data_IF_044870084201
#
_entry.id   IF_044870084201
#
_cell.length_a   1.000
_cell.length_b   1.000
_cell.length_c   1.000
_cell.angle_alpha   90.00
_cell.angle_beta   90.00
_cell.angle_gamma   90.00
#
_symmetry.space_group_name_H-M   'P 1'
#
loop_
_entity.id
_entity.type
_entity.pdbx_description
1 polymer ?
#
# COMPACT_ATOMS: atom_id res chain seq x y z
N UNK A 1 -48.23 -7.18 -41.33
CA UNK A 1 -47.31 -6.81 -40.66
C UNK A 1 -47.68 -6.37 -39.07
N UNK A 2 -47.29 -7.21 -37.90
CA UNK A 2 -48.44 -7.17 -36.75
C UNK A 2 -47.53 -6.29 -36.14
N UNK A 3 -48.34 -5.38 -35.13
CA UNK A 3 -48.37 -4.80 -33.92
C UNK A 3 -47.56 -5.70 -32.68
N UNK A 4 -47.09 -5.33 -32.06
CA UNK A 4 -47.08 -5.58 -30.26
C UNK A 4 -45.95 -4.92 -29.69
N UNK A 5 -46.58 -4.00 -28.93
CA UNK A 5 -45.81 -2.97 -27.62
C UNK A 5 -45.93 -4.49 -26.74
N UNK A 6 -45.21 -4.84 -25.72
CA UNK A 6 -45.06 -5.68 -24.18
C UNK A 6 -44.25 -4.45 -23.91
N UNK A 7 -44.20 -3.43 -22.45
CA UNK A 7 -44.43 -3.54 -21.55
C UNK A 7 -43.47 -5.21 -20.58
N UNK A 8 -42.59 -3.65 -19.34
CA UNK A 8 -41.89 -4.36 -18.35
C UNK A 8 -42.83 -5.39 -17.73
N UNK A 9 -42.20 -6.30 -16.97
CA UNK A 9 -42.41 -6.74 -15.17
C UNK A 9 -41.67 -6.37 -14.21
N UNK A 10 -41.78 -5.14 -13.32
CA UNK A 10 -40.88 -5.28 -12.16
C UNK A 10 -41.41 -6.31 -11.29
N UNK A 11 -40.34 -7.00 -10.43
CA UNK A 11 -40.65 -7.50 -9.30
C UNK A 11 -39.10 -8.19 -9.09
N UNK A 12 -38.19 -8.21 -7.64
CA UNK A 12 -39.13 -7.94 -6.49
C UNK A 12 -37.80 -8.28 -5.51
N UNK A 13 -37.66 -7.45 -4.24
CA UNK A 13 -36.61 -7.31 -3.13
C UNK A 13 -36.66 -8.89 -2.98
N UNK A 14 -35.55 -9.76 -2.64
CA UNK A 14 -35.50 -10.94 -1.09
C UNK A 14 -34.41 -10.55 -0.44
N UNK A 15 -34.82 -10.12 0.26
CA UNK A 15 -34.47 -9.86 1.59
C UNK A 15 -34.52 -11.52 2.49
N UNK A 16 -32.95 -12.23 2.76
CA UNK A 16 -32.84 -12.71 3.14
C UNK A 16 -32.57 -13.26 4.66
N UNK A 17 -33.93 -12.93 5.94
CA UNK A 17 -33.70 -13.38 7.16
C UNK A 17 -32.67 -13.80 7.48
N UNK A 18 -31.67 -13.75 8.01
CA UNK A 18 -31.41 -15.08 9.03
C UNK A 18 -31.59 -15.11 10.45
N UNK A 19 -32.22 -16.45 10.66
CA UNK A 19 -32.82 -16.80 11.63
C UNK A 19 -31.89 -16.67 13.39
N UNK A 20 -32.36 -15.83 14.17
CA UNK A 20 -31.40 -15.76 15.27
C UNK A 20 -32.20 -17.08 16.21
N UNK A 21 -31.33 -18.27 15.91
CA UNK A 21 -31.51 -19.47 17.18
C UNK A 21 -31.29 -19.06 18.21
N UNK A 22 -31.77 -18.52 19.56
CA UNK A 22 -31.60 -18.19 20.80
C UNK A 22 -31.63 -19.76 21.16
N UNK A 23 -30.18 -19.74 21.61
CA UNK A 23 -29.60 -20.79 22.65
C UNK A 23 -29.94 -20.45 24.20
N UNK A 24 -30.52 -20.76 25.34
CA UNK A 24 -30.53 -20.19 26.65
C UNK A 24 -30.49 -21.65 27.47
N UNK A 25 -28.54 -21.62 27.77
CA UNK A 25 -28.09 -22.42 28.94
C UNK A 25 -27.60 -21.53 30.31
N UNK A 26 -28.28 -21.59 31.25
CA UNK A 26 -27.51 -21.00 32.55
C UNK A 26 -26.24 -22.15 33.28
N UNK A 27 -25.19 -21.70 33.95
CA UNK A 27 -24.61 -21.93 34.85
C UNK A 27 -22.97 -21.81 34.01
N UNK A 28 -22.38 -20.88 34.81
CA UNK A 28 -20.85 -20.85 35.92
C UNK A 28 -19.91 -21.57 35.97
N UNK A 29 -18.88 -20.93 35.18
CA UNK A 29 -17.46 -21.12 36.10
C UNK A 29 -16.68 -20.04 35.74
N UNK A 30 -15.98 -19.99 36.68
CA UNK A 30 -14.89 -19.02 36.81
C UNK A 30 -13.52 -19.67 36.29
N UNK A 31 -12.64 -18.55 35.97
CA UNK A 31 -10.99 -18.43 36.18
C UNK A 31 -10.45 -18.74 35.04
N UNK A 32 -9.88 -18.26 33.67
CA UNK A 32 -8.61 -17.88 33.22
C UNK A 32 -8.32 -16.96 31.84
N UNK A 33 -8.01 -16.27 32.19
CA UNK A 33 -7.67 -15.01 31.22
C UNK A 33 -6.40 -15.82 30.48
N UNK A 34 -6.70 -16.13 29.29
CA UNK A 34 -5.77 -16.70 29.07
C UNK A 34 -4.54 -15.79 27.80
N UNK A 35 -3.11 -15.27 28.80
CA UNK A 35 -2.33 -14.75 27.76
C UNK A 35 -1.89 -15.55 26.64
N UNK A 36 -2.25 -14.60 25.36
CA UNK A 36 -1.70 -14.44 23.96
C UNK A 36 -0.53 -14.48 24.15
N UNK A 37 0.38 -15.30 23.97
CA UNK A 37 1.96 -15.50 24.07
C UNK A 37 1.79 -15.58 22.24
N UNK A 38 2.38 -14.32 21.74
CA UNK A 38 2.64 -13.84 20.24
C UNK A 38 4.08 -14.41 20.16
N UNK A 39 4.33 -15.43 19.05
CA UNK A 39 5.35 -16.17 18.92
C UNK A 39 6.58 -15.15 18.71
N UNK A 40 7.57 -15.39 18.86
CA UNK A 40 9.19 -14.42 18.81
C UNK A 40 9.11 -14.96 17.01
N UNK A 41 8.59 -14.51 16.27
CA UNK A 41 8.76 -14.30 14.59
C UNK A 41 9.18 -12.79 14.50
N UNK A 42 9.81 -11.75 15.30
CA UNK A 42 10.04 -10.80 15.61
C UNK A 42 11.28 -10.43 14.71
N UNK A 43 12.18 -11.24 14.36
CA UNK A 43 14.48 -10.69 14.46
C UNK A 43 14.55 -11.23 12.80
N UNK A 44 13.07 -11.34 11.89
CA UNK A 44 13.57 -12.02 10.42
C UNK A 44 12.81 -10.73 9.73
N UNK A 45 11.84 -9.80 9.94
CA UNK A 45 11.44 -8.65 9.01
C UNK A 45 12.13 -7.53 8.50
N UNK A 46 13.67 -7.61 9.00
CA UNK A 46 14.32 -6.53 8.91
C UNK A 46 15.39 -6.90 7.43
N UNK A 47 15.13 -8.69 7.51
CA UNK A 47 16.18 -8.93 6.14
C UNK A 47 15.80 -9.12 4.93
N UNK A 48 14.30 -9.19 5.26
CA UNK A 48 14.03 -9.80 3.63
C UNK A 48 13.69 -8.74 2.62
N UNK A 49 13.75 -6.97 2.87
CA UNK A 49 14.15 -5.84 2.09
C UNK A 49 15.44 -5.42 1.61
N UNK A 50 16.41 -6.47 2.60
CA UNK A 50 17.76 -5.68 2.38
C UNK A 50 18.39 -6.84 1.65
N UNK A 51 18.41 -6.95 0.65
CA UNK A 51 19.37 -8.38 -0.35
C UNK A 51 20.57 -8.52 -0.08
N UNK A 52 21.31 -9.14 1.35
CA UNK A 52 22.49 -9.02 1.37
C UNK A 52 22.39 -10.26 2.64
N UNK A 53 22.76 -11.44 2.36
CA UNK A 53 23.24 -12.83 2.59
C UNK A 53 24.99 -12.19 2.75
N UNK A 54 25.34 -12.98 4.56
CA UNK A 54 26.92 -12.66 4.74
C UNK A 54 27.71 -13.72 3.75
N UNK A 55 28.41 -13.52 2.29
CA UNK A 55 29.26 -14.05 2.56
C UNK A 55 30.25 -15.01 3.66
N UNK A 56 30.14 -16.22 4.38
CA UNK A 56 31.10 -16.90 5.12
C UNK A 56 32.43 -17.29 4.26
N UNK A 57 33.59 -16.52 4.90
CA UNK A 57 34.90 -17.20 3.94
C UNK A 57 34.96 -18.68 4.77
N UNK A 58 35.79 -19.79 3.73
CA UNK A 58 36.52 -20.57 4.14
C UNK A 58 37.29 -21.01 3.02
N UNK A 59 38.47 -21.06 3.39
CA UNK A 59 39.42 -21.51 2.27
C UNK A 59 39.67 -22.90 2.05
N UNK A 60 39.32 -23.65 1.36
CA UNK A 60 40.03 -25.33 0.66
C UNK A 60 40.39 -25.07 -1.19
N UNK A 61 41.87 -24.88 -0.84
CA UNK A 61 42.37 -24.49 -2.64
C UNK A 61 42.15 -26.01 -3.18
N UNK A 62 41.39 -25.99 -4.96
CA UNK A 62 42.12 -26.88 -5.64
C UNK A 62 42.05 -26.03 -7.24
N UNK A 63 43.11 -26.03 -7.57
CA UNK A 63 43.65 -25.64 -8.79
C UNK A 63 43.06 -26.64 -10.09
N UNK A 64 42.32 -25.83 -10.91
CA UNK A 64 41.96 -26.21 -12.64
C UNK A 64 41.79 -25.54 -13.08
N UNK A 65 42.74 -25.69 -14.25
CA UNK A 65 43.31 -24.45 -15.90
C UNK A 65 42.03 -24.06 -16.59
N UNK A 66 41.61 -23.21 -17.24
CA UNK A 66 41.20 -22.59 -18.11
C UNK A 66 40.37 -23.18 -19.22
N UNK A 67 39.28 -23.16 -19.30
CA UNK A 67 38.42 -22.66 -20.95
C UNK A 67 37.84 -21.18 -20.99
N UNK A 68 38.41 -20.44 -22.02
CA UNK A 68 38.64 -18.92 -22.44
C UNK A 68 36.98 -19.55 -23.41
N UNK A 69 35.53 -18.68 -23.10
CA UNK A 69 34.96 -18.28 -24.12
C UNK A 69 34.74 -16.77 -23.37
N UNK A 70 35.19 -15.91 -24.06
CA UNK A 70 34.45 -14.59 -24.25
C UNK A 70 32.65 -14.57 -24.76
N UNK A 71 31.83 -13.51 -24.55
CA UNK A 71 30.73 -13.86 -24.90
C UNK A 71 29.61 -12.18 -24.06
N UNK A 72 30.21 -11.20 -25.12
CA UNK A 72 29.61 -10.16 -25.13
C UNK A 72 28.92 -9.51 -23.96
N UNK A 73 29.49 -8.59 -23.49
CA UNK A 73 29.32 -7.25 -22.86
C UNK A 73 27.67 -7.32 -23.12
N UNK A 74 26.74 -7.11 -22.05
CA UNK A 74 25.25 -7.05 -21.98
C UNK A 74 25.23 -5.38 -21.80
N UNK A 75 24.15 -5.25 -22.85
CA UNK A 75 23.97 -4.02 -22.63
C UNK A 75 23.38 -3.23 -21.81
N UNK A 76 24.24 -2.03 -21.33
CA UNK A 76 23.58 -1.31 -20.14
C UNK A 76 22.02 -0.98 -20.35
N UNK A 77 21.56 -1.34 -18.94
CA UNK A 77 19.90 -0.70 -18.56
C UNK A 77 20.17 0.64 -18.90
N UNK A 78 18.36 0.81 -19.24
CA UNK A 78 18.54 2.51 -20.07
C UNK A 78 19.23 3.43 -19.28
N UNK A 79 20.05 4.18 -19.83
CA UNK A 79 20.49 5.93 -20.13
C UNK A 79 19.00 6.37 -19.12
N UNK A 80 18.92 6.67 -18.55
CA UNK A 80 17.70 7.79 -17.82
C UNK A 80 17.22 8.95 -18.84
N UNK A 81 15.61 8.73 -19.27
CA UNK A 81 14.71 9.40 -19.72
C UNK A 81 14.56 9.99 -18.77
N UNK A 82 14.62 11.21 -18.60
CA UNK A 82 13.92 12.34 -17.16
C UNK A 82 12.57 12.38 -17.49
N UNK A 83 12.02 11.40 -17.02
CA UNK A 83 10.29 11.01 -17.49
C UNK A 83 9.52 12.49 -16.94
N UNK A 84 9.03 13.03 -18.26
CA UNK A 84 8.69 14.02 -18.12
C UNK A 84 6.82 14.06 -17.59
N UNK A 85 6.89 14.26 -16.16
CA UNK A 85 5.43 13.82 -15.79
C UNK A 85 4.74 14.83 -16.10
N UNK A 86 3.79 14.24 -16.71
CA UNK A 86 2.23 15.18 -17.30
C UNK A 86 1.54 14.95 -17.17
N UNK A 87 1.19 13.51 -17.51
CA UNK A 87 0.29 13.07 -17.87
C UNK A 87 -0.46 12.25 -16.88
N UNK A 88 -1.52 11.44 -16.59
CA UNK A 88 -1.80 10.44 -16.25
C UNK A 88 -1.11 8.81 -15.89
N UNK A 89 -0.97 8.71 -17.96
CA UNK A 89 -0.15 7.71 -18.11
C UNK A 89 1.32 8.07 -17.19
N UNK A 90 1.79 8.97 -17.88
CA UNK A 90 3.50 9.02 -17.13
C UNK A 90 3.40 9.24 -15.41
N UNK A 91 2.43 9.41 -14.98
CA UNK A 91 2.53 9.21 -13.46
C UNK A 91 2.57 7.44 -12.73
N UNK A 92 1.65 6.83 -13.49
CA UNK A 92 1.05 5.63 -14.11
C UNK A 92 2.38 4.72 -14.16
N UNK A 93 3.29 5.16 -15.31
CA UNK A 93 4.39 4.88 -15.74
C UNK A 93 5.45 5.00 -14.64
N UNK A 94 5.82 5.98 -14.33
CA UNK A 94 6.38 6.21 -13.15
C UNK A 94 6.45 5.71 -12.13
N UNK A 95 5.14 5.04 -11.81
CA UNK A 95 5.53 5.03 -10.26
C UNK A 95 5.42 3.42 -10.80
N UNK A 96 4.86 2.58 -11.66
CA UNK A 96 4.80 1.19 -11.97
C UNK A 96 5.74 0.65 -12.77
N UNK A 97 6.26 1.68 -13.67
CA UNK A 97 6.92 0.89 -15.13
C UNK A 97 6.15 0.99 -15.99
N UNK A 98 6.70 1.01 -17.32
CA UNK A 98 6.26 0.84 -18.30
C UNK A 98 5.73 -0.82 -18.76
N UNK A 99 6.51 -1.64 -18.30
CA UNK A 99 6.84 -3.03 -18.97
C UNK A 99 6.18 -3.63 -18.10
N UNK A 100 5.18 -3.74 -17.62
CA UNK A 100 4.29 -4.44 -16.49
C UNK A 100 3.54 -6.07 -16.84
N UNK A 101 3.41 -6.04 -18.34
CA UNK A 101 3.29 -7.40 -18.73
C UNK A 101 4.71 -8.19 -19.01
N UNK A 102 6.21 -7.66 -19.24
CA UNK A 102 6.99 -8.65 -19.68
C UNK A 102 7.95 -9.20 -17.85
N UNK A 103 7.09 -8.43 -16.82
CA UNK A 103 7.78 -9.11 -15.47
C UNK A 103 7.39 -10.32 -15.31
N UNK A 104 7.86 -11.31 -15.23
CA UNK A 104 7.88 -12.87 -14.18
C UNK A 104 6.66 -12.59 -13.25
N UNK A 105 5.68 -13.11 -12.87
CA UNK A 105 4.82 -13.45 -12.04
C UNK A 105 4.31 -12.49 -11.45
N UNK A 106 3.07 -11.98 -10.40
CA UNK A 106 3.10 -10.52 -10.19
C UNK A 106 3.61 -10.30 -8.87
N UNK A 107 4.20 -11.08 -8.10
CA UNK A 107 5.30 -11.65 -7.46
C UNK A 107 6.68 -11.11 -7.28
N UNK A 108 7.33 -11.46 -8.52
CA UNK A 108 8.77 -10.89 -9.00
C UNK A 108 8.44 -9.19 -9.08
N UNK A 109 7.10 -9.42 -10.11
CA UNK A 109 7.27 -7.53 -10.09
C UNK A 109 7.37 -6.70 -8.86
N UNK A 110 6.60 -6.91 -7.66
CA UNK A 110 6.20 -6.78 -6.81
C UNK A 110 7.33 -6.35 -6.15
N UNK A 111 8.16 -7.35 -5.80
CA UNK A 111 9.81 -7.66 -5.66
C UNK A 111 10.76 -6.42 -6.13
N UNK A 112 10.42 -6.32 -7.23
CA UNK A 112 11.07 -4.92 -7.79
C UNK A 112 11.34 -3.62 -7.21
N UNK A 113 10.02 -3.55 -7.38
CA UNK A 113 9.46 -2.11 -7.23
C UNK A 113 9.50 -2.06 -5.55
N UNK A 114 9.15 -3.09 -4.69
CA UNK A 114 9.34 -2.58 -3.34
C UNK A 114 10.32 -2.30 -2.44
N UNK A 115 11.28 -1.91 -2.88
CA UNK A 115 12.18 -0.35 -2.47
C UNK A 115 11.63 0.68 -2.87
N UNK A 116 11.17 1.18 -3.87
CA UNK A 116 10.77 2.49 -4.29
C UNK A 116 9.59 2.53 -3.87
N UNK A 117 8.85 1.76 -3.53
CA UNK A 117 7.06 2.18 -2.72
C UNK A 117 7.02 1.71 -1.41
N UNK A 118 8.10 1.22 -0.39
CA UNK A 118 8.14 0.60 0.44
C UNK A 118 9.67 0.96 1.70
N UNK A 119 10.34 1.15 0.85
CA UNK A 119 11.81 1.57 1.45
C UNK A 119 12.14 2.70 2.11
N UNK A 120 12.62 2.30 3.30
CA UNK A 120 12.97 3.66 4.37
C UNK A 120 14.28 4.22 3.71
N UNK A 121 13.96 5.28 3.14
CA UNK A 121 15.15 6.00 2.45
C UNK A 121 15.25 7.31 1.81
N UNK A 122 16.15 8.01 1.70
CA UNK A 122 15.91 9.00 0.81
C UNK A 122 15.38 8.87 -0.09
N UNK A 123 14.32 9.68 -1.21
CA UNK A 123 13.81 9.40 -2.69
C UNK A 123 14.92 8.90 -3.21
N UNK A 124 14.30 8.01 -4.23
CA UNK A 124 15.84 7.74 -5.32
C UNK A 124 16.24 8.98 -6.69
N UNK A 125 16.86 8.45 -7.26
CA UNK A 125 17.72 9.49 -8.31
C UNK A 125 16.58 9.93 -9.27
N UNK A 126 15.61 8.69 -10.21
CA UNK A 126 14.16 9.17 -10.35
C UNK A 126 13.46 10.19 -9.27
N UNK A 127 13.57 10.03 -8.60
CA UNK A 127 12.06 10.77 -7.72
C UNK A 127 12.61 12.01 -7.33
N UNK A 128 13.80 12.31 -7.27
CA UNK A 128 14.63 13.38 -7.08
C UNK A 128 14.65 14.34 -8.51
N UNK A 129 15.18 13.55 -10.07
CA UNK A 129 14.97 14.07 -11.34
C UNK A 129 13.66 14.84 -11.27
N UNK A 130 12.36 14.40 -11.09
CA UNK A 130 11.37 14.67 -11.51
C UNK A 130 10.58 15.26 -10.12
N UNK A 131 11.74 15.69 -9.53
CA UNK A 131 10.66 16.41 -7.88
C UNK A 131 9.97 17.16 -8.36
N UNK A 132 10.53 18.60 -9.02
CA UNK A 132 9.53 19.78 -9.23
C UNK A 132 8.64 19.65 -10.68
N UNK A 133 7.84 18.25 -11.33
CA UNK A 133 6.99 18.13 -11.73
C UNK A 133 5.69 17.31 -11.17
N UNK A 134 6.31 16.52 -10.40
CA UNK A 134 5.87 15.97 -9.73
C UNK A 134 5.35 17.21 -8.47
N UNK A 135 6.05 18.19 -7.95
CA UNK A 135 4.91 18.86 -6.94
C UNK A 135 4.24 19.78 -7.55
N UNK A 136 4.33 20.29 -9.11
CA UNK A 136 3.01 20.65 -9.75
C UNK A 136 1.75 19.84 -10.14
N UNK A 137 1.93 18.68 -9.86
CA UNK A 137 1.21 17.71 -10.00
C UNK A 137 0.03 17.33 -8.84
N UNK A 138 1.08 17.44 -8.02
CA UNK A 138 -0.10 17.08 -6.29
C UNK A 138 -0.48 18.14 -6.16
N UNK A 139 -0.14 19.19 -6.02
CA UNK A 139 -0.73 21.11 -6.35
C UNK A 139 -2.28 21.12 -6.98
N UNK A 140 -2.10 20.53 -8.30
CA UNK A 140 -3.33 20.53 -8.99
C UNK A 140 -3.97 19.18 -8.84
N UNK A 141 -3.62 18.03 -8.48
CA UNK A 141 -4.17 17.49 -7.81
C UNK A 141 -5.09 17.49 -6.51
N UNK A 142 -4.56 18.08 -5.78
CA UNK A 142 -5.17 18.27 -4.31
C UNK A 142 -6.51 19.63 -4.43
N UNK A 143 -5.87 20.31 -5.63
CA UNK A 143 -7.15 21.61 -5.74
C UNK A 143 -8.35 21.57 -6.73
N UNK A 144 -8.06 19.77 -7.17
CA UNK A 144 -9.09 19.09 -8.02
C UNK A 144 -9.11 19.53 -9.63
N UNK A 145 -7.80 20.36 -9.61
CA UNK A 145 -7.51 20.92 -11.69
C UNK A 145 -7.10 19.35 -12.31
N UNK A 146 -6.98 18.49 -12.01
CA UNK A 146 -6.85 17.42 -12.58
C UNK A 146 -8.11 16.92 -13.19
N UNK A 147 -8.54 16.97 -13.91
CA UNK A 147 -10.06 16.88 -14.46
C UNK A 147 -10.13 16.64 -16.25
N UNK A 148 -11.11 15.98 -16.83
CA UNK A 148 -11.00 15.31 -18.51
C UNK A 148 -10.83 14.56 -18.61
N UNK A 149 -11.27 14.35 -19.87
CA UNK A 149 -11.14 12.62 -20.50
C UNK A 149 -10.19 11.70 -20.32
N UNK A 150 -8.69 12.82 -19.85
CA UNK A 150 -7.83 11.54 -19.59
C UNK A 150 -7.76 11.47 -18.37
N UNK A 151 -8.02 12.18 -16.73
CA UNK A 151 -7.92 12.13 -15.70
C UNK A 151 -9.53 11.23 -15.14
N UNK A 152 -10.29 11.20 -15.50
CA UNK A 152 -11.76 10.32 -15.47
C UNK A 152 -11.92 9.33 -16.00
N UNK A 153 -10.78 8.58 -16.16
CA UNK A 153 -10.70 7.08 -15.93
C UNK A 153 -10.07 6.28 -15.30
N UNK A 154 -10.32 5.09 -15.03
CA UNK A 154 -9.12 4.35 -14.20
C UNK A 154 -8.49 4.55 -13.87
N UNK A 155 -7.64 4.50 -14.62
CA UNK A 155 -5.46 4.95 -14.81
C UNK A 155 -6.21 6.40 -14.90
N UNK A 156 -6.53 7.10 -15.03
CA UNK A 156 -6.64 8.61 -14.41
C UNK A 156 -6.57 9.02 -12.74
N UNK A 157 -7.83 8.12 -12.64
CA UNK A 157 -8.00 7.99 -10.98
C UNK A 157 -7.10 7.42 -10.36
N UNK A 158 -6.16 6.32 -10.59
CA UNK A 158 -5.06 5.79 -9.94
C UNK A 158 -4.20 6.89 -9.67
N UNK A 159 -3.81 7.50 -11.06
CA UNK A 159 -2.90 8.88 -10.89
C UNK A 159 -3.14 9.35 -9.73
N UNK A 160 -4.19 10.36 -9.97
CA UNK A 160 -4.78 11.25 -9.05
C UNK A 160 -4.05 10.62 -7.56
N UNK A 161 -5.01 9.05 -7.11
CA UNK A 161 -4.67 8.68 -6.43
C UNK A 161 -3.36 8.82 -5.90
N UNK A 162 -2.40 8.17 -6.35
CA UNK A 162 -0.81 8.50 -6.25
C UNK A 162 -0.02 9.57 -5.98
N UNK A 163 -0.52 10.59 -6.76
CA UNK A 163 -0.31 12.49 -6.58
C UNK A 163 -0.72 12.78 -5.11
N UNK A 164 -1.86 11.92 -4.54
CA UNK A 164 -2.51 12.66 -2.97
C UNK A 164 -2.02 11.64 -2.22
N UNK A 165 -1.65 10.84 -2.02
CA UNK A 165 -1.10 9.34 -1.02
C UNK A 165 0.59 9.42 -1.20
N UNK A 166 0.93 8.88 -2.26
CA UNK A 166 2.31 8.14 -2.56
C UNK A 166 3.32 9.36 -2.68
N UNK A 167 3.13 10.16 -3.47
CA UNK A 167 4.06 11.43 -3.75
C UNK A 167 4.42 12.30 -2.96
N UNK A 168 3.49 12.43 -1.85
CA UNK A 168 3.50 13.50 -1.02
C UNK A 168 4.40 12.76 0.26
N UNK A 169 4.40 11.54 0.58
CA UNK A 169 4.78 10.89 1.32
C UNK A 169 6.33 10.93 1.11
N UNK A 170 6.79 10.69 0.46
CA UNK A 170 8.15 10.48 -0.53
C UNK A 170 8.42 12.45 -0.76
N UNK A 171 8.24 13.12 -0.91
CA UNK A 171 8.49 14.80 -0.86
C UNK A 171 8.33 15.38 0.02
N UNK A 172 7.26 14.89 1.05
CA UNK A 172 7.70 15.89 2.19
C UNK A 172 7.68 14.80 3.36
N UNK A 173 8.22 13.71 3.12
CA UNK A 173 8.62 13.03 4.23
C UNK A 173 8.85 13.64 5.23
N UNK A 174 7.83 13.28 6.68
CA UNK A 174 8.40 13.83 8.35
C UNK A 174 8.25 15.15 8.18
N UNK A 175 6.75 15.71 7.51
CA UNK A 175 6.06 16.97 7.55
C UNK A 175 4.83 16.94 7.54
N UNK A 176 3.95 17.71 8.18
CA UNK A 176 2.46 17.90 7.95
C UNK A 176 2.46 17.55 6.46
N UNK A 177 2.84 17.83 5.40
CA UNK A 177 2.57 17.96 4.01
C UNK A 177 2.45 16.58 2.91
N UNK A 178 3.05 15.89 4.35
CA UNK A 178 2.89 14.44 3.44
C UNK A 178 1.85 13.48 3.79
N UNK A 179 1.14 14.30 4.72
CA UNK A 179 -0.41 13.54 5.03
C UNK A 179 -1.54 14.70 4.69
N UNK A 180 -1.57 15.94 4.39
CA UNK A 180 -2.31 17.01 4.32
C UNK A 180 -3.61 16.30 3.03
N UNK A 181 -3.46 15.41 2.16
CA UNK A 181 -4.28 14.99 1.05
C UNK A 181 -5.00 13.56 1.57
N UNK A 182 -4.96 12.85 2.88
CA UNK A 182 -5.05 11.53 2.88
C UNK A 182 -6.88 11.55 3.19
N UNK A 183 -7.65 12.44 3.61
CA UNK A 183 -9.33 12.13 3.36
C UNK A 183 -9.09 12.30 1.79
N UNK A 184 -8.76 13.22 1.28
CA UNK A 184 -8.83 13.30 -0.29
C UNK A 184 -8.51 11.94 -0.89
N UNK A 185 -7.17 11.27 -0.53
CA UNK A 185 -7.20 10.34 -1.39
C UNK A 185 -7.86 9.27 -0.78
N UNK A 186 -8.39 9.14 0.48
CA UNK A 186 -9.12 8.13 1.03
C UNK A 186 -10.86 7.60 0.35
N UNK A 187 -11.24 9.34 0.28
CA UNK A 187 -12.64 9.42 -1.07
C UNK A 187 -12.46 8.96 -2.13
N UNK A 188 -11.32 9.35 -2.58
CA UNK A 188 -10.90 8.96 -4.31
C UNK A 188 -11.10 7.46 -4.27
N UNK A 189 -10.19 6.43 -3.10
CA UNK A 189 -10.32 4.92 -3.17
C UNK A 189 -11.63 4.83 -2.71
N UNK A 190 -12.51 4.87 -2.06
CA UNK A 190 -13.79 4.66 -2.30
C UNK A 190 -14.37 4.84 -3.37
N UNK A 191 -14.97 5.70 -4.04
CA UNK A 191 -15.20 6.65 -5.28
C UNK A 191 -14.92 4.82 -6.51
N UNK A 192 -13.38 4.84 -6.41
CA UNK A 192 -13.02 3.70 -7.30
C UNK A 192 -13.72 2.13 -7.30
N UNK A 193 -13.34 2.25 -5.71
CA UNK A 193 -13.82 0.93 -5.60
C UNK A 193 -15.39 1.08 -5.68
N UNK A 194 -16.37 2.32 -5.13
CA UNK A 194 -17.65 2.04 -5.53
C UNK A 194 -17.87 2.19 -7.10
N UNK A 195 -17.47 2.38 -8.01
CA UNK A 195 -17.46 2.02 -9.79
C UNK A 195 -16.77 0.72 -10.24
N UNK A 196 -16.71 0.01 -9.13
CA UNK A 196 -15.80 -1.89 -9.61
C UNK A 196 -14.63 -1.62 -10.13
N UNK A 197 -13.60 -0.22 -10.15
CA UNK A 197 -13.07 -0.21 -11.11
C UNK A 197 -11.83 -1.43 -10.28
N UNK A 198 -11.63 -1.53 -8.92
CA UNK A 198 -10.82 -2.45 -8.48
C UNK A 198 -10.79 -4.11 -8.52
N UNK A 199 -11.74 -4.23 -9.00
CA UNK A 199 -12.34 -5.80 -9.52
C UNK A 199 -11.29 -6.46 -10.52
N UNK A 200 -10.90 -7.89 -10.43
CA UNK A 200 -10.79 -8.27 -11.59
C UNK A 200 -11.19 -9.01 -12.53
N UNK A 201 -12.73 -8.72 -12.89
CA UNK A 201 -13.74 -8.74 -14.16
C UNK A 201 -13.53 -7.64 -14.92
N UNK A 202 -12.90 -6.55 -14.24
CA UNK A 202 -12.92 -4.88 -14.63
C UNK A 202 -11.97 -4.96 -15.83
N UNK A 203 -10.56 -5.80 -15.61
CA UNK A 203 -8.91 -5.95 -16.13
C UNK A 203 -9.30 -4.00 -16.24
N UNK A 204 -9.12 -3.74 -14.91
CA UNK A 204 -8.64 -2.30 -15.22
C UNK A 204 -7.14 -2.01 -14.43
N UNK A 205 -7.12 -2.68 -13.11
CA UNK A 205 -5.80 -2.60 -12.48
C UNK A 205 -5.36 -4.22 -12.34
N UNK A 206 -3.79 -4.10 -12.52
CA UNK A 206 -2.84 -5.11 -11.73
C UNK A 206 -3.45 -5.44 -10.45
N UNK A 207 -2.82 -7.04 -9.77
CA UNK A 207 -2.87 -7.18 -8.15
C UNK A 207 -2.11 -5.53 -7.63
N UNK A 208 -1.26 -5.28 -7.96
CA UNK A 208 -0.43 -4.29 -7.11
C UNK A 208 -0.98 -3.01 -7.33
N UNK A 209 -1.51 -2.57 -8.30
CA UNK A 209 -2.62 -1.59 -8.59
C UNK A 209 -3.79 -1.66 -7.85
N UNK A 210 -4.45 -2.26 -7.89
CA UNK A 210 -5.60 -2.80 -6.51
C UNK A 210 -4.79 -2.52 -4.99
N UNK A 211 -3.59 -2.83 -4.89
CA UNK A 211 -2.71 -2.70 -3.31
C UNK A 211 -2.68 -1.33 -3.47
N UNK A 212 -2.37 -0.22 -4.35
CA UNK A 212 -2.39 0.54 -4.41
C UNK A 212 -4.13 1.62 -4.43
N UNK A 213 -4.55 1.64 -5.28
CA UNK A 213 -6.12 1.60 -4.69
C UNK A 213 -6.42 1.57 -3.02
N UNK A 214 -6.26 1.00 -2.26
CA UNK A 214 -6.37 0.16 -0.56
C UNK A 214 -5.59 0.71 0.56
N UNK A 215 -4.14 1.32 -0.29
CA UNK A 215 -3.37 2.26 0.58
C UNK A 215 -3.84 3.50 1.30
N UNK A 216 -4.50 4.17 0.58
CA UNK A 216 -5.05 5.59 1.26
C UNK A 216 -5.82 5.26 2.35
N UNK A 217 -6.47 4.18 2.30
CA UNK A 217 -7.49 3.90 3.05
C UNK A 217 -6.94 3.18 4.40
N UNK A 218 -5.92 2.41 4.24
CA UNK A 218 -5.00 2.11 5.43
C UNK A 218 -4.09 3.38 6.09
N UNK A 219 -4.30 4.23 5.22
CA UNK A 219 -3.69 5.69 5.69
C UNK A 219 -4.66 6.77 6.48
N UNK A 220 -6.18 6.30 6.20
CA UNK A 220 -6.67 7.13 6.57
C UNK A 220 -6.84 6.78 8.67
N UNK A 221 -6.95 8.17 9.15
CA UNK A 221 -7.39 8.37 10.72
C UNK A 221 -8.83 7.36 10.97
N UNK A 222 -9.59 6.76 10.06
CA UNK A 222 -11.01 6.48 10.27
C UNK A 222 -11.27 5.18 10.77
N UNK A 223 -11.80 4.76 11.70
CA UNK A 223 -12.03 3.27 11.76
C UNK A 223 -12.45 2.89 10.86
N UNK A 224 -13.77 3.12 9.99
CA UNK A 224 -14.25 2.79 8.95
C UNK A 224 -13.58 2.56 8.12
N UNK A 225 -12.98 3.25 7.45
CA UNK A 225 -11.49 3.14 6.37
C UNK A 225 -11.02 1.66 6.94
N UNK A 226 -9.88 2.16 7.73
CA UNK A 226 -9.66 1.11 8.15
C UNK A 226 -10.31 -0.71 8.52
N UNK A 227 -11.76 -0.37 8.12
CA UNK A 227 -12.09 -2.29 8.01
C UNK A 227 -12.32 -2.31 7.24
N UNK A 228 -12.87 -0.81 6.16
CA UNK A 228 -12.64 -1.06 4.43
C UNK A 228 -11.30 -1.66 3.81
N UNK A 229 -10.08 -1.10 4.08
CA UNK A 229 -9.02 -1.35 3.58
C UNK A 229 -8.49 -2.98 4.42
N UNK A 230 -9.10 -3.61 5.36
CA UNK A 230 -8.59 -4.68 5.79
C UNK A 230 -9.18 -5.94 4.74
N UNK A 231 -10.63 -5.16 4.58
CA UNK A 231 -11.89 -6.21 4.17
C UNK A 231 -11.22 -6.53 2.85
N UNK A 232 -11.08 -5.24 1.90
CA UNK A 232 -10.35 -5.18 0.34
C UNK A 232 -9.20 -5.99 0.06
N UNK A 233 -7.99 -5.47 1.20
CA UNK A 233 -6.83 -6.24 1.19
C UNK A 233 -6.53 -8.11 0.77
N UNK A 234 -7.71 -7.97 2.54
CA UNK A 234 -7.94 -9.69 2.43
C UNK A 234 -8.89 -10.23 0.84
N UNK A 235 -9.74 -9.87 0.23
CA UNK A 235 -10.12 -10.43 -0.75
C UNK A 235 -9.03 -10.12 -2.00
N UNK A 236 -8.10 -9.33 -2.09
CA UNK A 236 -6.74 -9.07 -3.01
C UNK A 236 -6.38 -10.52 -3.00
N UNK A 237 -5.66 -10.63 -1.82
CA UNK A 237 -5.13 -11.81 -1.18
C UNK A 237 -5.63 -12.95 -1.34
N UNK A 238 -6.95 -13.24 -1.26
CA UNK A 238 -7.74 -14.48 -1.44
C UNK A 238 -8.33 -14.46 -2.96
N UNK A 239 -7.82 -13.29 -3.48
CA UNK A 239 -7.74 -13.55 -5.42
C UNK A 239 -6.62 -14.19 -5.99
N UNK A 240 -5.52 -13.37 -4.97
CA UNK A 240 -3.90 -13.99 -5.40
C UNK A 240 -3.60 -15.73 -5.26
N UNK A 241 -4.43 -15.81 -3.96
CA UNK A 241 -3.89 -17.35 -3.59
C UNK A 241 -5.06 -18.15 -4.14
N UNK A 242 -6.19 -17.44 -5.18
CA UNK A 242 -6.80 -18.55 -6.08
C UNK A 242 -6.31 -18.43 -7.40
N UNK A 243 -5.48 -17.05 -8.15
CA UNK A 243 -5.05 -17.93 -9.44
C UNK A 243 -3.60 -18.33 -9.45
N UNK A 244 -3.01 -18.55 -8.23
CA UNK A 244 -1.63 -19.20 -8.20
C UNK A 244 -1.47 -19.55 -7.41
N UNK A 245 -1.88 -20.57 -6.13
CA UNK A 245 -2.31 -21.19 -5.26
C UNK A 245 -1.14 -20.91 -4.25
N UNK A 246 -0.73 -19.67 -4.34
CA UNK A 246 0.51 -19.16 -3.31
C UNK A 246 -0.15 -17.25 -2.97
N UNK A 247 0.14 -16.85 -1.74
CA UNK A 247 0.22 -15.19 -1.73
C UNK A 247 0.57 -15.18 -0.76
N UNK A 248 1.18 -13.68 -0.53
CA UNK A 248 1.70 -13.15 0.49
C UNK A 248 0.88 -12.32 1.48
N UNK A 249 0.84 -13.02 2.64
CA UNK A 249 0.02 -12.35 3.60
C UNK A 249 0.74 -11.10 4.17
N UNK A 250 1.53 -10.32 3.80
CA UNK A 250 2.36 -9.61 4.63
C UNK A 250 1.39 -8.40 4.77
N UNK A 251 0.94 -8.16 3.45
CA UNK A 251 0.25 -6.81 2.91
C UNK A 251 -1.21 -7.34 3.92
N UNK A 252 -1.53 -7.93 4.19
CA UNK A 252 -3.07 -8.20 5.21
C UNK A 252 -2.92 -8.17 6.37
N UNK A 253 -1.21 -8.67 6.99
CA UNK A 253 -1.24 -8.05 8.17
C UNK A 253 -0.78 -6.54 8.67
N UNK A 254 -0.37 -6.14 7.77
CA UNK A 254 0.05 -4.89 7.76
C UNK A 254 -1.12 -3.84 7.69
N UNK A 255 -2.24 -4.32 7.10
CA UNK A 255 -3.40 -3.55 7.33
C UNK A 255 -4.37 -3.97 8.59
N UNK A 256 -3.56 -4.72 8.91
CA UNK A 256 -4.43 -5.50 10.60
C UNK A 256 -3.86 -4.71 11.48
N UNK A 257 -2.36 -4.77 11.28
CA UNK A 257 -1.30 -3.53 12.19
C UNK A 257 -2.14 -2.38 11.96
N UNK A 258 -1.71 -1.30 10.84
CA UNK A 258 -2.45 -0.04 11.06
C UNK A 258 -4.19 0.25 11.36
N UNK A 259 -4.84 -0.83 11.37
CA UNK A 259 -6.20 -0.38 11.79
C UNK A 259 -6.14 -1.14 13.64
N UNK A 260 -5.32 -1.61 13.60
CA UNK A 260 -4.82 -2.01 15.33
C UNK A 260 -4.28 -0.63 16.35
N UNK A 261 -3.54 0.21 15.63
CA UNK A 261 -3.08 1.37 15.96
C UNK A 261 -4.34 2.48 16.05
N UNK A 262 -5.12 2.65 14.82
CA UNK A 262 -6.22 3.62 14.93
C UNK A 262 -7.57 3.18 15.60
N UNK A 263 -7.40 2.01 15.70
CA UNK A 263 -8.67 1.22 16.83
C UNK A 263 -7.87 1.62 17.96
N UNK A 264 -6.45 1.46 18.98
CA UNK A 264 -6.15 1.86 19.91
C UNK A 264 -6.26 3.70 20.03
N UNK A 265 -6.09 3.85 19.47
CA UNK A 265 -5.36 5.55 19.52
C UNK A 265 -6.37 6.43 18.76
N UNK A 266 -7.37 6.12 18.33
CA UNK A 266 -8.20 6.91 17.01
C UNK A 266 -7.48 7.67 16.38
N UNK A 267 -6.11 7.49 16.43
CA UNK A 267 -5.12 8.44 14.88
C UNK A 267 -4.05 7.45 14.99
N UNK A 268 -2.91 7.89 14.64
CA UNK A 268 -1.84 7.30 14.44
C UNK A 268 -0.68 8.58 15.07
N UNK A 269 0.06 8.00 15.70
CA UNK A 269 0.58 8.95 17.14
C UNK A 269 2.49 9.35 16.34
N UNK A 270 2.72 8.68 15.61
CA UNK A 270 3.93 8.83 14.78
C UNK A 270 3.87 10.16 13.76
N UNK A 271 2.39 10.83 13.52
CA UNK A 271 2.27 11.91 13.18
C UNK A 271 2.26 13.03 13.79
N UNK A 272 2.02 13.12 15.47
CA UNK A 272 1.54 13.72 15.90
C UNK A 272 2.62 15.03 16.02
N UNK A 273 3.74 14.92 15.86
CA UNK A 273 5.36 15.78 15.62
C UNK A 273 4.74 16.54 14.81
N UNK A 274 4.36 16.30 13.45
CA UNK A 274 4.89 16.73 12.00
C UNK A 274 3.27 17.16 11.83
N UNK A 275 2.05 16.59 12.54
CA UNK A 275 0.83 17.52 12.41
C UNK A 275 0.90 18.64 13.81
N UNK A 276 1.46 18.74 14.44
CA UNK A 276 1.76 19.78 16.12
C UNK A 276 0.26 19.49 16.80
N UNK A 277 0.59 18.10 17.05
CA UNK A 277 -0.62 17.47 18.27
C UNK A 277 0.36 16.90 19.33
N UNK A 278 -0.50 17.11 20.36
CA UNK A 278 0.02 16.93 21.56
C UNK A 278 0.04 15.22 21.82
N UNK A 279 1.09 14.80 22.47
CA UNK A 279 0.61 13.08 22.55
C UNK A 279 0.36 12.71 24.03
N UNK A 280 -0.39 12.00 23.95
CA UNK A 280 -1.00 11.19 25.08
C UNK A 280 0.18 10.69 26.13
N UNK A 281 0.37 10.21 26.95
CA UNK A 281 1.52 9.02 27.50
C UNK A 281 1.05 8.13 27.05
N UNK A 282 0.28 7.26 26.68
CA UNK A 282 0.19 6.07 26.33
C UNK A 282 0.85 5.65 24.69
N UNK A 283 0.81 7.02 24.38
CA UNK A 283 0.92 7.23 22.73
C UNK A 283 2.64 7.49 22.70
N UNK A 284 3.32 8.32 23.34
CA UNK A 284 4.54 8.33 23.97
C UNK A 284 4.77 7.24 24.12
N UNK A 285 4.71 6.08 25.31
CA UNK A 285 4.90 4.82 25.78
C UNK A 285 4.84 4.28 24.56
N UNK A 286 4.02 3.93 23.52
CA UNK A 286 3.77 3.01 22.29
C UNK A 286 4.61 3.64 21.09
N UNK A 287 5.18 4.84 21.26
CA UNK A 287 6.48 5.63 20.30
C UNK A 287 7.80 5.21 20.53
N UNK A 288 8.08 5.11 21.93
CA UNK A 288 9.33 4.47 22.27
C UNK A 288 9.54 3.02 22.81
N UNK A 289 8.40 2.63 22.49
CA UNK A 289 8.58 0.99 22.78
C UNK A 289 9.12 0.30 21.20
N UNK A 290 10.11 -1.25 21.42
CA UNK A 290 10.66 -1.30 20.27
C UNK A 290 9.97 -2.14 19.40
N UNK A 291 8.34 -2.20 19.73
CA UNK A 291 7.64 -2.78 18.86
C UNK A 291 6.86 -1.84 18.12
N UNK A 292 7.10 -0.40 17.74
CA UNK A 292 6.94 0.32 16.96
C UNK A 292 6.88 -0.45 15.52
N UNK A 293 6.07 -0.13 14.60
CA UNK A 293 6.20 -1.19 13.28
C UNK A 293 7.34 -0.24 12.66
N UNK A 294 7.94 -0.78 11.48
CA UNK A 294 8.45 0.16 10.57
C UNK A 294 7.95 0.93 9.67
N UNK A 295 6.89 0.86 8.63
CA UNK A 295 5.97 1.71 8.82
C UNK A 295 5.61 3.39 9.35
N UNK A 296 5.53 3.02 10.69
CA UNK A 296 5.85 4.36 11.17
C UNK A 296 6.59 4.60 11.58
N UNK A 297 7.62 3.90 11.76
CA UNK A 297 8.88 4.91 11.34
C UNK A 297 9.87 5.40 10.78
N UNK A 298 9.07 5.05 9.62
CA UNK A 298 9.85 5.41 8.09
C UNK A 298 8.88 6.78 7.72
N UNK A 299 7.84 7.36 8.56
CA UNK A 299 7.00 8.41 8.33
C UNK A 299 7.30 9.43 9.51
N UNK A 300 7.58 8.87 10.49
CA UNK A 300 7.88 9.71 11.95
C UNK A 300 8.87 11.23 11.49
N UNK A 301 8.72 11.79 11.49
CA UNK A 301 9.47 12.72 12.02
C UNK A 301 10.71 12.54 12.94
N UNK A 302 12.21 12.81 12.85
CA UNK A 302 12.43 12.68 14.22
C UNK A 302 12.54 13.56 15.31
N UNK A 303 12.00 12.87 16.25
CA UNK A 303 11.53 13.46 17.14
C UNK A 303 12.69 14.62 17.61
N UNK A 304 12.22 16.03 18.01
CA UNK A 304 13.58 17.01 18.85
C UNK A 304 13.95 16.27 19.97
N UNK A 305 15.44 16.02 19.71
CA UNK A 305 16.19 15.33 21.19
C UNK A 305 15.50 16.49 22.30
N UNK A 306 15.27 15.42 23.26
CA UNK A 306 15.06 16.03 24.46
C UNK A 306 16.29 17.52 24.80
N UNK A 307 15.54 18.39 25.26
CA UNK A 307 16.22 19.22 25.44
C UNK A 307 17.19 18.85 26.99
N UNK A 308 18.38 18.48 26.48
CA UNK A 308 19.57 17.95 27.98
C UNK A 308 19.51 19.29 28.85
#
# INVERSE_FOLDING_TARGET
>A
MLFRRLLFPAAATLARAVEVRSFTSTSGAAGAVQHLSVSPRRQQLGAFLHGSEPLSRSSTGRTVSKVSRGMATGEKAGSGEILNLKTAQDVVDFWFGTDLVRLASDREYGQSFGAKWFGVGPPDQAFIGTQNASKELMAKAGSGELKGEEWETPKGALARLLLLDQFPRTVYRGTSQAFAHDETAASLSLEIISKGWDTVDARNYTFQQRLFVYLPLMHSERIEAQDACVSKVKALVDDEMKATGSADSLVHDMALEHRGVVAKFGRFPHRNAALRRESTPEELQWLSSDDIPGWAKSQGASEPSSPS
#
